data_IF_819692041790
#
_entry.id   IF_819692041790
#
_cell.length_a   1.000
_cell.length_b   1.000
_cell.length_c   1.000
_cell.angle_alpha   90.00
_cell.angle_beta   90.00
_cell.angle_gamma   90.00
#
_symmetry.space_group_name_H-M   'P 1'
#
loop_
_entity.id
_entity.type
_entity.pdbx_description
1 polymer ?
#
# COMPACT_ATOMS: atom_id res chain seq x y z
N UNK A 1 6.17 -12.22 -14.61
CA UNK A 1 4.57 -12.81 -14.30
C UNK A 1 3.33 -11.89 -14.71
N UNK A 2 2.67 -11.86 -15.73
CA UNK A 2 2.08 -11.27 -16.35
C UNK A 2 1.07 -10.59 -14.90
N UNK A 3 0.92 -9.47 -15.29
CA UNK A 3 -0.19 -8.63 -14.26
C UNK A 3 -1.38 -9.04 -14.51
N UNK A 4 -2.61 -9.64 -13.40
CA UNK A 4 -3.30 -9.84 -13.66
C UNK A 4 -4.75 -9.04 -13.12
N UNK A 5 -5.06 -8.31 -14.22
CA UNK A 5 -6.11 -7.18 -14.33
C UNK A 5 -6.82 -7.04 -12.89
N UNK A 6 -7.30 -8.28 -12.88
CA UNK A 6 -8.36 -8.80 -11.55
C UNK A 6 -7.55 -8.23 -10.59
N UNK A 7 -6.02 -8.81 -10.20
CA UNK A 7 -5.07 -8.41 -9.03
C UNK A 7 -5.01 -6.88 -8.62
N UNK A 8 -4.59 -6.09 -10.06
CA UNK A 8 -4.58 -4.84 -9.76
C UNK A 8 -5.95 -3.75 -9.16
N UNK A 9 -7.30 -4.69 -9.81
CA UNK A 9 -8.48 -4.13 -9.36
C UNK A 9 -8.48 -4.56 -7.79
N UNK A 10 -8.62 -5.30 -7.63
CA UNK A 10 -8.70 -6.34 -6.16
C UNK A 10 -8.10 -5.01 -5.16
N UNK A 11 -6.65 -4.72 -5.56
CA UNK A 11 -5.51 -3.96 -4.70
C UNK A 11 -6.40 -2.80 -5.01
N UNK A 12 -6.32 -2.20 -5.61
CA UNK A 12 -6.98 -0.44 -5.54
C UNK A 12 -8.75 -0.82 -4.82
N UNK A 13 -9.37 -1.52 -5.04
CA UNK A 13 -10.22 -1.67 -4.32
C UNK A 13 -10.18 -1.67 -2.69
N UNK A 14 -9.09 -2.57 -2.41
CA UNK A 14 -8.76 -2.84 -0.85
C UNK A 14 -8.22 -1.74 -0.51
N UNK A 15 -7.83 -0.83 -1.16
CA UNK A 15 -6.90 0.23 -0.77
C UNK A 15 -8.52 1.32 -0.44
N UNK A 16 -9.17 1.81 -1.59
CA UNK A 16 -10.40 2.26 -1.12
C UNK A 16 -10.99 2.02 -0.31
N UNK A 17 -11.27 0.75 -0.24
CA UNK A 17 -12.21 0.20 1.29
C UNK A 17 -11.38 0.61 2.81
N UNK A 18 -10.12 0.51 2.47
CA UNK A 18 -9.49 0.78 3.81
C UNK A 18 -9.41 2.45 4.02
N UNK A 19 -9.15 2.95 3.06
CA UNK A 19 -9.60 4.88 2.78
C UNK A 19 -11.26 5.09 3.53
N UNK A 20 -12.04 4.34 3.29
CA UNK A 20 -13.32 4.19 3.69
C UNK A 20 -13.31 4.61 5.29
N UNK A 21 -12.46 3.10 5.48
CA UNK A 21 -13.10 2.52 6.85
C UNK A 21 -12.18 3.33 7.61
N UNK A 22 -10.98 4.27 7.16
CA UNK A 22 -9.78 4.93 8.10
C UNK A 22 -10.61 6.16 8.38
N UNK A 23 -11.75 6.83 8.05
CA UNK A 23 -13.04 7.22 8.42
C UNK A 23 -13.88 6.98 9.02
N UNK A 24 -13.74 6.35 9.98
CA UNK A 24 -14.48 5.71 11.34
C UNK A 24 -13.53 5.83 12.12
N UNK A 25 -12.20 6.43 11.87
CA UNK A 25 -11.02 6.79 13.10
C UNK A 25 -11.83 7.92 13.90
N UNK A 26 -11.89 7.72 15.23
CA UNK A 26 -12.58 8.73 16.48
C UNK A 26 -11.78 10.15 17.10
N UNK A 27 -10.39 9.44 16.55
CA UNK A 27 -9.56 10.56 17.72
C UNK A 27 -9.11 11.59 16.52
N UNK A 28 -9.02 13.08 17.27
CA UNK A 28 -8.33 13.99 16.21
C UNK A 28 -6.70 14.01 16.10
N UNK A 29 -5.78 13.04 16.82
CA UNK A 29 -5.05 12.68 16.30
C UNK A 29 -4.81 11.68 15.43
N UNK A 30 -5.28 10.64 14.91
CA UNK A 30 -5.82 9.59 14.22
C UNK A 30 -6.04 10.13 12.72
N UNK A 31 -6.83 11.16 12.68
CA UNK A 31 -7.12 12.04 11.63
C UNK A 31 -5.97 13.06 11.25
N UNK A 32 -5.11 13.51 11.94
CA UNK A 32 -4.13 14.17 11.44
C UNK A 32 -3.47 12.72 10.72
N UNK A 33 -2.85 12.00 11.81
CA UNK A 33 -2.04 10.94 11.31
C UNK A 33 -2.36 10.09 9.69
N UNK A 34 -3.90 9.74 9.42
CA UNK A 34 -4.30 9.71 8.22
C UNK A 34 -3.94 10.72 7.08
N UNK A 35 -4.41 11.73 7.57
CA UNK A 35 -3.98 13.07 6.27
C UNK A 35 -2.76 13.10 5.88
N UNK A 36 -1.73 12.91 7.09
CA UNK A 36 -0.06 13.31 6.65
C UNK A 36 0.31 11.53 5.86
N UNK A 37 -0.34 10.67 6.47
CA UNK A 37 -0.53 9.44 5.29
C UNK A 37 -0.93 9.81 3.91
N UNK A 38 -2.01 10.26 3.46
CA UNK A 38 -2.83 10.51 2.30
C UNK A 38 -1.88 11.18 1.70
N UNK A 39 -1.35 12.98 2.36
CA UNK A 39 -0.60 13.98 1.65
C UNK A 39 0.64 12.98 1.13
N UNK A 40 1.60 12.48 2.16
CA UNK A 40 2.71 11.71 1.51
C UNK A 40 2.56 11.00 0.44
N UNK A 41 1.91 10.26 0.17
CA UNK A 41 1.96 8.87 -0.64
C UNK A 41 1.14 9.80 -2.16
N UNK A 42 0.34 10.72 -1.90
CA UNK A 42 -0.27 11.61 -3.26
C UNK A 42 1.08 12.40 -4.08
N UNK A 43 1.90 13.22 -2.83
CA UNK A 43 3.05 13.39 -2.93
C UNK A 43 3.95 12.67 -3.88
N UNK A 44 3.93 11.59 -3.19
CA UNK A 44 4.48 10.16 -4.07
C UNK A 44 4.38 9.94 -5.29
N UNK A 45 3.14 9.87 -5.23
CA UNK A 45 2.20 9.77 -7.09
C UNK A 45 3.26 11.09 -7.68
N UNK A 46 2.77 11.90 -7.26
CA UNK A 46 2.51 13.13 -8.44
C UNK A 46 4.24 13.55 -8.42
N UNK A 47 5.24 12.85 -7.62
CA UNK A 47 6.70 13.10 -7.83
C UNK A 47 7.23 11.63 -8.73
N UNK A 48 6.77 10.46 -8.75
CA UNK A 48 6.53 9.63 -9.60
C UNK A 48 6.02 10.21 -11.19
N UNK A 49 5.15 10.35 -11.21
CA UNK A 49 4.63 11.03 -12.56
C UNK A 49 4.91 12.14 -13.28
N UNK A 50 5.80 12.98 -11.99
CA UNK A 50 6.51 13.96 -12.78
C UNK A 50 8.21 13.44 -13.51
N UNK A 51 8.27 12.40 -12.82
CA UNK A 51 9.64 12.10 -13.20
C UNK A 51 9.77 10.86 -14.67
N UNK A 52 8.60 10.42 -14.27
CA UNK A 52 8.08 9.64 -15.55
C UNK A 52 7.85 10.09 -16.80
N UNK A 53 7.30 11.60 -16.82
CA UNK A 53 7.44 11.94 -17.46
C UNK A 53 8.45 13.21 -18.33
N UNK A 54 9.20 13.83 -17.66
CA UNK A 54 11.06 14.36 -17.54
C UNK A 54 11.59 13.15 -18.41
N UNK A 55 11.59 11.85 -17.58
CA UNK A 55 12.72 10.89 -18.00
C UNK A 55 12.39 9.64 -18.87
N UNK A 56 10.93 9.59 -19.32
CA UNK A 56 10.75 9.09 -20.27
C UNK A 56 11.78 8.85 -21.34
N UNK A 57 11.84 9.40 -22.38
CA UNK A 57 12.27 9.10 -23.41
C UNK A 57 13.76 8.94 -23.29
N UNK A 58 14.56 9.02 -22.16
CA UNK A 58 15.98 8.36 -21.80
C UNK A 58 15.43 6.87 -21.33
N UNK A 59 14.52 6.87 -20.50
CA UNK A 59 14.26 5.36 -20.03
C UNK A 59 13.96 4.86 -21.14
N UNK A 60 13.37 4.86 -22.56
CA UNK A 60 12.81 4.27 -23.27
C UNK A 60 13.66 3.80 -24.74
N UNK A 61 14.42 4.98 -24.84
CA UNK A 61 15.97 4.86 -25.61
C UNK A 61 16.67 3.65 -25.21
N UNK A 62 17.31 3.88 -23.60
CA UNK A 62 17.46 2.57 -22.58
C UNK A 62 16.76 1.39 -22.75
N UNK A 63 15.55 1.08 -22.88
CA UNK A 63 14.95 -0.32 -23.00
C UNK A 63 14.80 -0.84 -24.28
N UNK A 64 14.57 0.27 -25.19
CA UNK A 64 15.69 -0.07 -26.64
C UNK A 64 16.36 -0.86 -26.61
N UNK A 65 17.60 0.04 -26.16
CA UNK A 65 19.21 -0.92 -26.46
C UNK A 65 19.08 -1.84 -25.71
N UNK A 66 18.59 -2.18 -24.82
CA UNK A 66 18.20 -3.36 -23.89
C UNK A 66 17.76 -4.39 -24.37
N UNK A 67 16.72 -4.60 -25.41
CA UNK A 67 16.12 -4.79 -26.28
C UNK A 67 17.08 -5.52 -27.23
N UNK A 68 17.68 -4.73 -28.27
CA UNK A 68 18.44 -5.04 -29.10
C UNK A 68 19.83 -5.70 -28.97
N UNK A 69 20.31 -5.15 -27.96
CA UNK A 69 21.44 -6.15 -27.03
C UNK A 69 21.28 -7.59 -26.65
N UNK A 70 19.90 -7.77 -25.78
CA UNK A 70 19.42 -9.39 -25.95
C UNK A 70 19.00 -10.25 -27.05
N UNK A 71 18.56 -9.38 -28.10
CA UNK A 71 18.36 -10.17 -29.57
C UNK A 71 19.62 -10.37 -30.36
N UNK A 72 20.62 -9.07 -30.04
CA UNK A 72 21.92 -9.89 -30.76
C UNK A 72 22.95 -10.69 -29.61
N UNK A 73 22.92 -10.79 -28.27
CA UNK A 73 23.42 -11.26 -27.92
C UNK A 73 23.11 -13.11 -28.63
N UNK A 74 24.36 -13.90 -28.85
CA UNK A 74 24.30 -15.42 -29.33
C UNK A 74 23.83 -16.35 -28.50
N UNK A 75 22.58 -16.31 -28.52
CA UNK A 75 21.85 -17.77 -28.26
C UNK A 75 22.29 -18.93 -28.61
N UNK A 76 22.75 -19.82 -27.74
CA UNK A 76 23.65 -20.77 -28.06
C UNK A 76 22.47 -21.99 -28.55
N UNK A 77 21.65 -21.70 -28.94
CA UNK A 77 20.50 -22.76 -29.61
C UNK A 77 19.98 -22.32 -30.89
N UNK A 78 20.04 -23.44 -31.47
CA UNK A 78 19.24 -23.65 -33.10
C UNK A 78 18.92 -22.13 -33.75
N UNK A 79 19.64 -22.18 -35.08
CA UNK A 79 19.54 -21.36 -36.23
C UNK A 79 18.20 -21.11 -36.61
N UNK A 80 17.42 -19.51 -36.10
CA UNK A 80 16.32 -19.21 -36.81
C UNK A 80 16.00 -19.34 -38.23
N UNK A 81 14.66 -20.30 -38.55
CA UNK A 81 14.46 -20.46 -39.90
C UNK A 81 14.82 -19.36 -40.74
N UNK A 82 15.29 -19.27 -41.80
CA UNK A 82 15.62 -18.07 -43.24
C UNK A 82 14.32 -17.03 -43.01
N UNK A 83 14.44 -16.06 -42.52
CA UNK A 83 13.06 -14.86 -42.79
C UNK A 83 12.53 -13.93 -41.49
N UNK A 84 12.95 -14.39 -40.50
CA UNK A 84 12.48 -13.84 -39.54
C UNK A 84 13.74 -12.40 -39.56
N UNK A 85 13.48 -11.17 -39.63
CA UNK A 85 14.23 -9.82 -39.18
C UNK A 85 13.59 -9.49 -38.31
N UNK A 86 15.11 -10.29 -37.01
CA UNK A 86 15.01 -10.04 -35.44
C UNK A 86 14.77 -8.76 -35.02
N UNK A 87 15.45 -7.89 -36.14
CA UNK A 87 15.11 -6.59 -36.05
C UNK A 87 14.26 -5.29 -36.07
N UNK A 88 12.87 -5.86 -36.00
CA UNK A 88 11.37 -4.64 -36.77
C UNK A 88 11.79 -3.77 -35.84
N UNK A 89 12.01 -2.59 -35.80
CA UNK A 89 12.18 -1.72 -34.99
C UNK A 89 11.15 -1.19 -34.36
N UNK A 90 9.56 -1.30 -35.58
CA UNK A 90 8.54 -0.94 -34.84
C UNK A 90 7.82 -1.90 -33.64
N UNK A 91 8.35 -3.22 -33.94
CA UNK A 91 8.21 -4.41 -32.92
C UNK A 91 9.18 -3.95 -31.23
N UNK A 92 10.61 -3.36 -31.84
CA UNK A 92 11.04 -2.89 -30.79
C UNK A 92 10.78 -2.15 -30.19
N UNK A 93 10.45 -0.84 -30.85
CA UNK A 93 9.86 0.46 -30.34
C UNK A 93 8.55 0.02 -29.50
N UNK A 94 7.66 -0.49 -29.71
CA UNK A 94 6.42 -1.47 -29.08
C UNK A 94 6.96 -1.87 -27.78
N UNK A 95 7.70 -2.77 -27.63
CA UNK A 95 7.97 -3.62 -26.83
C UNK A 95 8.75 -2.63 -25.36
N UNK A 96 9.58 -1.80 -26.02
CA UNK A 96 10.24 -0.73 -25.18
C UNK A 96 9.00 0.20 -24.62
N UNK A 97 8.33 0.66 -25.36
CA UNK A 97 7.04 1.59 -24.61
C UNK A 97 6.69 0.40 -23.55
N UNK A 98 6.18 -0.55 -23.95
CA UNK A 98 5.28 -1.63 -22.78
C UNK A 98 6.27 -1.85 -21.61
N UNK A 99 7.89 -1.82 -21.72
CA UNK A 99 8.43 -1.90 -20.79
C UNK A 99 8.61 -1.00 -19.55
N UNK A 100 8.43 0.28 -20.00
CA UNK A 100 8.63 1.61 -19.68
C UNK A 100 7.48 1.95 -18.58
N UNK A 101 6.19 1.58 -19.63
CA UNK A 101 4.99 1.90 -18.42
C UNK A 101 4.36 0.07 -17.80
N UNK A 102 5.19 -0.58 -17.96
CA UNK A 102 5.05 -1.61 -17.01
C UNK A 102 5.82 -1.45 -15.77
N UNK A 103 7.24 -1.15 -15.59
CA UNK A 103 7.77 -0.64 -14.88
C UNK A 103 7.58 0.60 -13.84
N UNK A 104 6.42 1.99 -14.29
CA UNK A 104 6.12 2.37 -13.70
C UNK A 104 4.88 2.36 -13.01
N UNK A 105 3.79 1.55 -13.95
CA UNK A 105 2.86 0.80 -13.30
C UNK A 105 2.90 0.39 -12.46
N UNK A 106 4.23 -0.27 -12.34
CA UNK A 106 5.12 -1.35 -10.96
C UNK A 106 5.29 -0.29 -10.11
N UNK A 107 6.16 0.57 -10.38
CA UNK A 107 5.98 2.03 -9.04
C UNK A 107 5.18 2.51 -8.33
N UNK A 108 4.22 2.78 -9.14
CA UNK A 108 2.48 3.54 -9.10
C UNK A 108 2.02 2.17 -7.89
N UNK A 109 1.80 0.77 -8.28
CA UNK A 109 1.39 -0.31 -6.97
C UNK A 109 2.13 -0.23 -6.03
N UNK A 110 3.57 -0.09 -6.28
CA UNK A 110 4.25 -0.19 -4.74
C UNK A 110 3.99 0.55 -3.78
N UNK A 111 3.77 2.15 -4.46
CA UNK A 111 3.61 3.14 -3.74
C UNK A 111 1.72 3.08 -3.05
N UNK A 112 0.85 2.50 -4.12
CA UNK A 112 -0.56 1.98 -3.25
C UNK A 112 -0.42 1.08 -2.51
N UNK A 113 0.55 -0.08 -2.61
CA UNK A 113 0.44 -0.96 -1.47
C UNK A 113 0.94 -0.53 0.12
N UNK A 114 2.13 0.53 -0.19
CA UNK A 114 3.01 0.83 1.15
C UNK A 114 1.94 2.08 1.63
N UNK A 115 0.74 2.46 0.77
CA UNK A 115 -0.03 3.03 1.38
C UNK A 115 -1.11 2.29 2.34
N UNK A 116 -1.56 1.40 1.96
CA UNK A 116 -2.39 0.78 2.16
C UNK A 116 -2.21 0.17 3.65
N UNK A 117 -0.76 -0.14 3.43
CA UNK A 117 0.26 -1.11 4.59
C UNK A 117 0.25 0.30 5.89
N UNK A 118 0.01 1.25 5.23
CA UNK A 118 0.35 2.13 6.76
C UNK A 118 -0.93 2.70 7.33
N UNK A 119 -2.31 2.64 6.15
CA UNK A 119 -3.29 3.06 6.85
C UNK A 119 -3.56 1.78 7.73
N UNK A 120 -3.77 0.44 7.42
CA UNK A 120 -3.77 -0.22 8.04
C UNK A 120 -3.03 -0.77 9.31
N UNK A 121 -1.89 -0.37 9.21
CA UNK A 121 -1.14 -0.17 10.62
C UNK A 121 -1.86 1.13 11.79
N UNK A 122 -1.90 2.13 11.22
CA UNK A 122 -2.79 3.56 11.72
C UNK A 122 -4.61 2.40 12.19
N UNK A 123 -5.42 1.87 11.63
CA UNK A 123 -6.26 1.85 12.22
C UNK A 123 -6.27 0.38 13.17
N UNK A 124 -5.64 -0.45 13.32
CA UNK A 124 -5.19 -1.58 14.26
C UNK A 124 -4.24 -0.67 15.55
N UNK A 125 -3.82 0.15 15.52
CA UNK A 125 -3.26 0.87 16.45
C UNK A 125 -4.20 1.85 17.51
N UNK A 126 -5.17 2.16 16.17
CA UNK A 126 -6.34 2.78 17.21
C UNK A 126 -7.24 2.07 17.69
N UNK A 127 -7.25 0.97 17.22
CA UNK A 127 -8.44 -0.39 18.03
C UNK A 127 -8.09 -0.77 18.89
N UNK A 128 -6.52 -1.11 19.35
CA UNK A 128 -5.46 -1.55 20.24
C UNK A 128 -5.45 -0.62 21.15
N UNK A 129 -5.37 0.71 21.04
CA UNK A 129 -5.75 1.76 22.17
C UNK A 129 -7.30 1.69 22.41
N UNK A 130 -8.51 1.48 21.77
CA UNK A 130 -9.86 1.57 22.11
C UNK A 130 -10.11 0.25 23.12
N UNK A 131 -9.25 -1.28 22.62
CA UNK A 131 -9.44 -2.22 23.36
C UNK A 131 -8.81 -1.72 24.81
N UNK A 132 -7.54 -0.84 25.03
CA UNK A 132 -7.14 -1.03 26.27
C UNK A 132 -8.02 -0.49 27.13
N UNK A 133 -9.13 0.38 26.56
CA UNK A 133 -9.60 2.01 27.27
C UNK A 133 -10.31 1.05 27.79
N UNK A 134 -11.27 -0.08 27.31
CA UNK A 134 -12.49 -0.18 27.71
C UNK A 134 -12.32 -1.53 28.87
N UNK A 135 -11.19 -2.21 28.58
CA UNK A 135 -10.62 -3.00 29.78
C UNK A 135 -10.39 -2.03 31.17
N UNK A 136 -9.42 -1.26 30.70
CA UNK A 136 -9.09 -0.34 32.06
C UNK A 136 -10.50 0.42 32.71
N UNK A 137 -11.50 0.86 31.65
CA UNK A 137 -12.78 1.47 32.29
C UNK A 137 -13.58 0.32 33.08
N UNK A 138 -13.70 -1.36 32.51
CA UNK A 138 -14.52 -2.62 33.10
C UNK A 138 -13.67 -2.71 34.86
N UNK A 139 -12.53 -2.99 34.81
CA UNK A 139 -11.93 -3.10 36.09
C UNK A 139 -11.67 -1.65 36.68
N UNK A 140 -12.17 -0.35 36.73
CA UNK A 140 -12.10 0.93 37.33
C UNK A 140 -13.87 0.58 37.73
N UNK A 141 -14.86 -0.06 36.92
CA UNK A 141 -16.17 -0.01 37.71
C UNK A 141 -16.45 -1.37 38.28
N UNK A 142 -15.60 -2.43 37.83
CA UNK A 142 -15.67 -3.99 39.08
C UNK A 142 -15.36 -3.22 40.45
N UNK A 143 -14.15 -2.19 39.94
CA UNK A 143 -13.40 -2.29 41.56
C UNK A 143 -14.31 -0.89 42.48
N UNK A 144 -14.84 0.12 41.56
CA UNK A 144 -16.03 1.12 41.86
C UNK A 144 -16.92 0.17 42.56
N UNK A 145 -17.59 -0.84 42.05
CA UNK A 145 -18.87 -1.43 42.62
C UNK A 145 -18.87 -2.37 44.01
N UNK A 146 -17.72 -2.68 43.98
CA UNK A 146 -16.86 -3.94 45.27
C UNK A 146 -17.00 -2.63 46.27
N UNK A 147 -16.53 -1.10 46.14
CA UNK A 147 -16.71 -0.29 47.32
C UNK A 147 -18.27 0.24 47.77
N UNK A 148 -19.30 -0.11 46.85
CA UNK A 148 -20.73 0.42 47.50
C UNK A 148 -21.27 -0.73 48.09
N UNK A 149 -20.25 -1.76 48.29
CA UNK A 149 -21.46 -3.11 49.08
C UNK A 149 -21.52 -2.35 50.03
N UNK A 150 -22.88 -3.21 50.92
CA UNK A 150 -23.05 -2.69 52.05
C UNK A 150 -22.09 -2.56 53.21
N UNK A 151 -22.12 -1.68 53.64
CA UNK A 151 -20.68 -0.80 54.76
C UNK A 151 -20.51 -1.69 55.59
N UNK A 152 -19.67 -2.27 55.40
CA UNK A 152 -18.90 -3.33 56.24
C UNK A 152 -18.86 -2.79 58.08
N UNK A 153 -19.55 -1.60 58.23
CA UNK A 153 -19.87 -0.95 60.35
C UNK A 153 -20.46 -2.51 60.64
N UNK A 154 -20.40 -3.50 60.63
CA UNK A 154 -21.25 -4.28 61.44
C UNK A 154 -22.04 -3.65 62.79
N UNK A 155 -23.08 -4.19 62.89
CA UNK A 155 -23.40 -3.61 64.21
C UNK A 155 -22.67 -3.50 65.28
N UNK A 156 -22.42 -2.31 65.94
CA UNK A 156 -21.73 -2.35 66.96
C UNK A 156 -22.84 -2.82 68.35
N UNK A 157 -22.53 -4.32 68.24
CA UNK A 157 -23.58 -4.98 69.88
C UNK A 157 -22.69 -4.07 70.95
N UNK A 158 -24.04 -3.17 71.53
CA UNK A 158 -23.72 -2.33 73.01
C UNK A 158 -24.26 -3.49 74.15
N UNK A 159 -23.58 -3.47 74.64
CA UNK A 159 -23.65 -4.47 76.25
C UNK A 159 -24.69 -3.90 76.74
#
# INVERSE_FOLDING_TARGET
MPSNIAGELAATFDLAIRRHEAKSLTTGEDWKAFGEIENRFETARTESEARYREEYRTRFEKARQDIIDEKASPAHTIRTPFGTDRFDKDMIARQAHRRVERDHQAELAAIDAAEGARIEALMRDAEERHALKTVARDDFNRSADRRSGPDRRGPRRSY
#
